data_IF_884642903353
#
_entry.id   IF_884642903353
#
_cell.length_a   1.000
_cell.length_b   1.000
_cell.length_c   1.000
_cell.angle_alpha   90.00
_cell.angle_beta   90.00
_cell.angle_gamma   90.00
#
_symmetry.space_group_name_H-M   'P 1'
#
loop_
_entity.id
_entity.type
_entity.pdbx_description
1 polymer ?
#
# COMPACT_ATOMS: atom_id res chain seq x y z
N UNK A 1 -25.55 23.89 -14.13
CA UNK A 1 -24.80 23.71 -12.71
C UNK A 1 -23.27 23.42 -12.78
N UNK A 2 -22.52 24.41 -12.74
CA UNK A 2 -21.02 23.71 -12.36
C UNK A 2 -20.75 22.41 -12.06
N UNK A 3 -20.02 21.83 -13.19
CA UNK A 3 -19.39 20.41 -13.46
C UNK A 3 -17.89 21.08 -12.53
N UNK A 4 -17.94 21.47 -11.09
CA UNK A 4 -16.86 21.32 -9.94
C UNK A 4 -15.95 19.75 -10.47
N UNK A 5 -15.04 20.15 -10.62
CA UNK A 5 -14.14 18.74 -10.38
C UNK A 5 -13.96 18.85 -8.92
N UNK A 6 -14.04 17.86 -8.45
CA UNK A 6 -13.54 17.55 -6.88
C UNK A 6 -12.64 17.21 -6.72
N UNK A 7 -11.47 17.81 -5.55
CA UNK A 7 -10.52 17.94 -5.15
C UNK A 7 -9.58 16.44 -5.28
N UNK A 8 -10.75 15.39 -5.15
CA UNK A 8 -10.05 14.20 -5.57
C UNK A 8 -9.78 13.92 -6.94
N UNK A 9 -10.61 14.43 -7.65
CA UNK A 9 -10.61 14.17 -9.12
C UNK A 9 -9.09 14.77 -9.48
N UNK A 10 -8.67 15.83 -8.82
CA UNK A 10 -7.41 16.87 -9.32
C UNK A 10 -6.24 15.82 -8.81
N UNK A 11 -6.86 15.58 -7.41
CA UNK A 11 -5.51 14.88 -6.78
C UNK A 11 -5.20 13.52 -7.61
N UNK A 12 -6.36 12.79 -8.29
CA UNK A 12 -5.70 11.46 -8.86
C UNK A 12 -5.37 12.14 -10.25
N UNK A 13 -5.72 12.92 -11.13
CA UNK A 13 -5.01 14.06 -12.16
C UNK A 13 -3.76 14.17 -11.48
N UNK A 14 -3.11 14.40 -10.74
CA UNK A 14 -1.83 14.56 -9.92
C UNK A 14 -0.77 13.84 -9.59
N UNK A 15 -1.67 12.19 -9.54
CA UNK A 15 -1.29 10.69 -9.49
C UNK A 15 -0.48 10.01 -9.98
N UNK A 16 -1.89 10.42 -11.30
CA UNK A 16 -1.58 9.29 -12.66
C UNK A 16 -0.30 9.11 -13.17
N UNK A 17 0.69 10.63 -13.49
CA UNK A 17 1.79 10.42 -13.56
C UNK A 17 2.97 9.78 -13.11
N UNK A 18 2.72 9.48 -11.96
CA UNK A 18 3.99 8.50 -11.00
C UNK A 18 2.64 7.37 -11.17
N UNK A 19 1.64 6.81 -11.61
CA UNK A 19 0.81 5.83 -11.14
C UNK A 19 0.32 4.99 -10.20
N UNK A 20 0.07 6.45 -9.44
CA UNK A 20 -0.35 6.26 -7.85
C UNK A 20 -1.82 6.63 -8.22
N UNK A 21 -2.61 6.14 -7.03
CA UNK A 21 -4.32 6.62 -7.24
C UNK A 21 -4.63 6.96 -6.00
N UNK A 22 -5.33 7.68 -5.97
CA UNK A 22 -6.63 7.98 -4.58
C UNK A 22 -6.86 6.52 -4.18
N UNK A 23 -6.69 6.34 -2.68
CA UNK A 23 -7.29 4.67 -2.47
C UNK A 23 -8.20 5.15 -0.89
N UNK A 24 -9.02 6.36 -1.17
CA UNK A 24 -10.19 6.57 -0.30
C UNK A 24 -9.60 7.60 0.25
N UNK A 25 -10.31 8.25 1.33
CA UNK A 25 -10.20 9.11 2.49
C UNK A 25 -11.28 9.02 3.68
N UNK A 26 -10.77 9.65 4.69
CA UNK A 26 -11.73 9.74 5.55
C UNK A 26 -11.67 11.64 6.57
N UNK A 27 -13.06 11.87 6.82
CA UNK A 27 -12.60 12.86 7.74
C UNK A 27 -12.79 12.87 9.42
N UNK A 28 -11.71 13.45 9.71
CA UNK A 28 -11.55 12.70 11.40
C UNK A 28 -12.62 13.12 12.12
N UNK A 29 -12.54 12.45 12.82
CA UNK A 29 -13.60 12.27 13.89
C UNK A 29 -13.11 12.20 15.17
N UNK A 30 -13.87 11.83 16.18
CA UNK A 30 -13.96 11.52 17.65
C UNK A 30 -12.88 9.58 17.84
N UNK A 31 -13.02 9.26 16.77
CA UNK A 31 -12.56 7.64 16.19
C UNK A 31 -11.72 7.55 15.86
N UNK A 32 -11.31 8.34 14.61
CA UNK A 32 -10.17 8.86 14.22
C UNK A 32 -9.19 9.34 14.87
N UNK A 33 -8.08 8.66 15.00
CA UNK A 33 -6.48 9.57 15.46
C UNK A 33 -6.12 10.67 14.29
N UNK A 34 -6.61 11.56 13.87
CA UNK A 34 -5.51 12.78 13.42
C UNK A 34 -4.26 12.51 14.14
N UNK A 35 -3.57 12.79 13.02
CA UNK A 35 -1.96 12.48 13.80
C UNK A 35 -1.78 13.81 14.50
N UNK A 36 -1.18 14.00 15.53
CA UNK A 36 -0.76 15.20 16.37
C UNK A 36 -0.12 16.32 15.57
N UNK A 37 -1.05 17.40 15.73
CA UNK A 37 -0.24 18.33 15.35
C UNK A 37 1.07 18.77 15.17
N UNK A 38 1.35 18.49 13.74
CA UNK A 38 3.28 18.80 13.26
C UNK A 38 2.89 20.03 12.79
N UNK A 39 4.47 20.70 13.15
CA UNK A 39 4.95 22.17 12.28
C UNK A 39 3.15 23.17 12.18
N UNK A 40 2.48 22.58 12.99
CA UNK A 40 0.98 23.97 12.83
C UNK A 40 -0.25 23.56 12.20
N UNK A 41 -0.06 22.14 11.39
CA UNK A 41 -1.19 22.00 10.86
C UNK A 41 -2.36 21.06 11.50
N UNK A 42 -3.89 21.42 12.05
CA UNK A 42 -4.45 20.69 12.28
C UNK A 42 -5.37 19.98 11.16
N UNK A 43 -5.14 18.15 11.09
CA UNK A 43 -5.86 17.85 9.93
C UNK A 43 -6.87 17.65 10.20
N UNK A 44 -7.93 17.89 9.25
CA UNK A 44 -9.60 17.68 9.44
C UNK A 44 -9.73 16.34 8.33
N UNK A 45 -9.50 15.80 7.37
CA UNK A 45 -9.26 14.88 6.52
C UNK A 45 -7.81 14.04 6.09
N UNK A 46 -7.56 12.72 5.97
CA UNK A 46 -6.64 12.27 4.81
C UNK A 46 -7.32 12.09 3.77
N UNK A 47 -6.43 12.04 2.38
CA UNK A 47 -6.34 11.03 1.52
C UNK A 47 -5.80 9.97 1.22
N UNK A 48 -5.72 8.73 1.33
CA UNK A 48 -4.70 7.90 1.28
C UNK A 48 -4.37 7.43 -0.55
N UNK A 49 -2.73 7.10 -0.15
CA UNK A 49 -2.48 7.28 -1.69
C UNK A 49 -1.55 5.80 -1.90
N UNK A 50 -1.84 5.55 -3.05
CA UNK A 50 -1.24 4.07 -3.18
C UNK A 50 -1.11 3.95 -4.77
N UNK A 51 -1.68 2.60 -4.63
CA UNK A 51 -1.10 1.42 -6.28
C UNK A 51 -1.53 0.27 -6.07
N UNK A 52 -2.28 0.10 -7.45
CA UNK A 52 -3.00 -1.47 -7.73
C UNK A 52 -2.03 -2.16 -8.67
N UNK A 53 -1.52 -3.22 -8.47
CA UNK A 53 -0.02 -4.19 -9.16
C UNK A 53 0.63 -3.19 -9.66
N UNK A 54 1.23 -2.95 -10.39
CA UNK A 54 2.65 -3.02 -11.12
C UNK A 54 2.77 -1.06 -11.00
N UNK A 55 1.43 -0.79 -11.04
CA UNK A 55 1.19 0.79 -11.71
C UNK A 55 3.18 1.66 -11.48
N UNK A 56 2.83 1.62 -10.48
CA UNK A 56 3.97 2.60 -10.01
C UNK A 56 5.30 2.32 -10.66
N UNK A 57 5.62 0.97 -11.24
CA UNK A 57 6.44 0.30 -11.14
C UNK A 57 7.64 0.94 -12.82
N UNK A 58 7.26 1.24 -14.02
CA UNK A 58 7.48 1.42 -14.84
C UNK A 58 8.43 3.87 -14.44
N UNK A 59 7.58 3.94 -13.93
CA UNK A 59 7.72 5.57 -13.44
C UNK A 59 8.68 5.60 -12.21
N UNK A 60 8.77 4.48 -10.81
CA UNK A 60 9.91 4.47 -10.31
C UNK A 60 10.98 3.87 -10.70
N UNK A 61 11.25 2.84 -11.96
CA UNK A 61 12.25 2.38 -12.20
C UNK A 61 12.94 3.68 -13.40
N UNK A 62 12.26 4.26 -14.51
CA UNK A 62 12.33 5.28 -15.17
C UNK A 62 13.36 6.11 -13.83
N UNK A 63 12.83 6.64 -12.54
CA UNK A 63 13.15 7.51 -11.64
C UNK A 63 14.78 7.08 -10.96
N UNK A 64 14.89 5.80 -10.83
CA UNK A 64 15.73 4.97 -10.00
C UNK A 64 16.90 5.07 -11.16
N UNK A 65 16.77 5.37 -12.50
CA UNK A 65 17.96 5.21 -13.21
C UNK A 65 19.09 6.36 -12.69
N UNK A 66 18.17 8.03 -12.36
CA UNK A 66 18.61 8.82 -12.15
C UNK A 66 19.38 8.79 -10.31
N UNK A 67 19.18 7.36 -9.76
CA UNK A 67 19.28 7.75 -8.25
C UNK A 67 19.88 6.05 -7.77
N UNK A 68 21.07 5.80 -8.43
CA UNK A 68 21.32 4.51 -8.17
C UNK A 68 21.73 3.78 -7.11
N UNK A 69 22.06 4.55 -6.17
CA UNK A 69 22.73 4.38 -4.91
C UNK A 69 21.90 4.83 -3.42
N UNK A 70 20.74 5.28 -4.20
CA UNK A 70 19.65 5.70 -3.05
C UNK A 70 18.96 4.87 -1.97
N UNK A 71 19.04 4.84 -0.68
CA UNK A 71 18.65 4.21 0.30
C UNK A 71 17.58 4.23 0.00
N UNK A 72 16.84 3.19 0.49
CA UNK A 72 15.23 3.21 0.35
C UNK A 72 14.55 3.90 -0.39
N UNK A 73 14.96 3.03 -1.76
CA UNK A 73 14.91 4.18 -2.90
C UNK A 73 13.32 4.03 -3.43
N UNK A 74 12.75 2.92 -3.35
CA UNK A 74 11.16 3.44 -3.61
C UNK A 74 10.43 4.67 -2.27
N UNK A 75 10.72 4.38 -1.00
CA UNK A 75 10.45 5.20 0.02
C UNK A 75 10.94 6.44 -0.52
N UNK A 76 12.04 6.84 -0.63
CA UNK A 76 12.71 8.52 -1.26
C UNK A 76 11.85 8.71 -2.70
N UNK A 77 11.77 7.88 -3.65
CA UNK A 77 10.68 7.92 -4.30
C UNK A 77 9.28 8.88 -4.09
N UNK A 78 8.74 7.76 -3.19
CA UNK A 78 7.08 7.90 -2.94
C UNK A 78 7.45 9.52 -2.01
N UNK A 79 8.20 9.51 -1.42
CA UNK A 79 8.72 11.06 -0.89
C UNK A 79 8.14 12.23 -1.52
N UNK A 80 9.40 11.98 -2.00
CA UNK A 80 9.26 13.08 -3.23
C UNK A 80 7.90 13.44 -4.21
N UNK A 81 7.47 12.37 -4.60
CA UNK A 81 6.20 12.62 -5.72
C UNK A 81 5.01 13.10 -4.72
N UNK A 82 4.97 12.63 -3.66
CA UNK A 82 3.69 12.90 -2.96
C UNK A 82 4.23 14.40 -2.12
N UNK A 83 5.55 14.64 -1.48
CA UNK A 83 5.78 15.65 -0.74
C UNK A 83 5.47 16.93 -2.29
N UNK A 84 5.56 16.60 -3.19
CA UNK A 84 5.80 18.05 -4.64
C UNK A 84 3.95 18.64 -4.81
N UNK A 85 3.83 16.52 -4.69
CA UNK A 85 2.00 16.72 -5.16
C UNK A 85 1.21 17.45 -3.66
N UNK A 86 1.67 17.17 -2.40
CA UNK A 86 1.12 17.78 -0.91
C UNK A 86 0.89 19.62 -1.60
N UNK A 87 1.89 20.00 -1.90
CA UNK A 87 2.63 21.40 -1.89
C UNK A 87 1.40 22.27 -2.75
N UNK A 88 0.95 21.22 -4.20
CA UNK A 88 0.31 22.09 -4.91
C UNK A 88 -1.17 22.39 -4.30
N UNK A 89 -1.71 21.09 -3.48
CA UNK A 89 -2.91 21.01 -3.27
C UNK A 89 -2.95 22.13 -1.39
N UNK A 90 -2.11 22.30 -1.36
CA UNK A 90 -2.00 22.84 -0.09
C UNK A 90 -2.09 22.25 1.30
N UNK A 91 -1.58 20.50 1.03
CA UNK A 91 -1.73 19.31 1.75
C UNK A 91 -0.36 19.58 2.36
N UNK A 92 -0.62 18.57 3.88
CA UNK A 92 1.00 17.82 3.96
C UNK A 92 0.73 16.65 3.75
N UNK A 93 2.08 16.18 3.05
CA UNK A 93 2.11 14.32 2.67
C UNK A 93 2.46 13.87 4.29
N UNK A 94 2.27 12.53 4.61
CA UNK A 94 2.54 11.84 5.42
C UNK A 94 3.34 10.28 5.05
N UNK A 95 3.54 9.84 5.93
CA UNK A 95 4.45 8.24 4.69
C UNK A 95 4.18 7.42 6.05
N UNK A 96 3.83 5.91 5.61
CA UNK A 96 4.06 4.73 6.52
C UNK A 96 5.35 4.03 6.66
N UNK A 97 6.46 4.69 5.97
CA UNK A 97 7.75 4.75 6.71
C UNK A 97 8.04 5.28 7.74
N UNK A 98 7.61 6.64 8.03
CA UNK A 98 8.02 7.11 8.89
C UNK A 98 7.41 7.25 10.45
N UNK A 99 8.80 7.84 11.41
CA UNK A 99 8.21 7.21 12.91
C UNK A 99 7.60 8.81 13.17
N UNK A 100 6.80 8.57 14.47
CA UNK A 100 6.27 7.56 14.55
C UNK A 100 5.19 7.34 13.40
N UNK A 101 5.43 5.74 13.65
CA UNK A 101 4.35 5.72 12.62
C UNK A 101 2.54 5.84 13.03
N UNK A 102 2.43 6.50 11.75
CA UNK A 102 0.75 6.48 11.86
C UNK A 102 -0.01 5.56 11.07
N UNK A 103 -2.15 5.46 12.12
CA UNK A 103 -2.60 4.40 12.04
C UNK A 103 -3.13 3.56 10.22
N UNK A 104 -1.92 3.98 9.27
CA UNK A 104 -2.22 3.44 7.99
C UNK A 104 -3.09 2.72 7.71
N UNK A 105 -3.27 0.92 8.54
CA UNK A 105 -4.17 0.41 7.99
C UNK A 105 -5.81 0.47 8.78
N UNK A 106 -5.32 1.01 9.46
CA UNK A 106 -6.89 1.88 10.21
C UNK A 106 -7.55 2.68 8.85
N UNK A 107 -6.86 3.89 8.88
CA UNK A 107 -7.26 4.63 7.82
C UNK A 107 -7.68 3.63 6.63
N UNK A 108 -6.71 2.81 5.83
CA UNK A 108 -7.57 1.68 5.13
C UNK A 108 -8.79 1.19 4.98
N UNK A 109 -9.01 0.57 6.33
CA UNK A 109 -9.70 -0.16 6.78
C UNK A 109 -11.49 0.85 7.13
N UNK A 110 -10.91 1.88 7.27
CA UNK A 110 -12.35 2.72 7.04
C UNK A 110 -12.27 3.62 5.88
N UNK A 111 -11.78 3.63 5.22
CA UNK A 111 -11.89 4.30 3.63
C UNK A 111 -12.05 3.23 2.68
N UNK A 112 -11.83 2.28 2.36
CA UNK A 112 -12.02 1.26 1.40
C UNK A 112 -12.84 0.04 2.46
N UNK A 113 -12.81 0.00 3.24
CA UNK A 113 -13.92 -1.08 4.09
C UNK A 113 -13.04 -2.66 3.91
N UNK A 114 -11.79 -2.04 4.08
CA UNK A 114 -10.96 -3.30 4.23
C UNK A 114 -10.32 -4.26 5.51
N UNK A 115 -10.41 -5.50 5.05
CA UNK A 115 -9.67 -6.13 6.31
C UNK A 115 -8.44 -7.01 6.27
N UNK A 116 -7.52 -7.56 7.13
CA UNK A 116 -6.59 -8.23 6.96
C UNK A 116 -6.39 -10.09 6.15
N UNK A 117 -6.06 -10.62 5.32
CA UNK A 117 -5.98 -11.83 5.06
C UNK A 117 -5.15 -12.29 6.42
N UNK A 118 -5.36 -13.71 6.24
CA UNK A 118 -4.17 -14.85 6.67
C UNK A 118 -2.87 -14.55 7.08
N UNK A 119 -2.76 -14.10 5.66
CA UNK A 119 -0.89 -13.29 5.52
C UNK A 119 -0.56 -11.92 6.30
N UNK A 120 -1.84 -11.16 7.26
CA UNK A 120 -1.56 -10.05 7.61
C UNK A 120 -0.99 -8.84 6.56
N UNK A 121 -1.94 -8.99 5.54
CA UNK A 121 -1.70 -8.16 4.88
C UNK A 121 -3.37 -7.63 4.41
N UNK A 122 -3.70 -6.34 4.32
CA UNK A 122 -5.20 -6.36 3.62
C UNK A 122 -5.44 -6.97 2.46
N UNK A 123 -6.67 -7.15 2.29
CA UNK A 123 -6.99 -7.83 0.88
C UNK A 123 -8.15 -7.05 -0.04
N UNK A 124 -7.96 -6.71 -1.05
CA UNK A 124 -9.21 -5.69 -1.67
C UNK A 124 -9.46 -6.78 -2.58
N UNK A 125 -11.09 -6.67 -2.45
CA UNK A 125 -12.01 -7.81 -3.36
C UNK A 125 -11.58 -7.81 -4.95
N UNK A 126 -11.36 -6.76 -5.45
CA UNK A 126 -10.56 -6.82 -6.72
C UNK A 126 -9.24 -7.29 -7.16
N UNK A 127 -8.20 -6.11 -6.46
CA UNK A 127 -6.69 -6.65 -6.37
C UNK A 127 -6.56 -7.48 -5.37
N UNK A 128 -6.87 -7.69 -4.99
CA UNK A 128 -6.56 -8.79 -3.78
C UNK A 128 -5.32 -8.74 -3.03
N UNK A 129 -4.09 -8.99 -2.87
CA UNK A 129 -3.23 -8.59 -1.90
C UNK A 129 -1.91 -8.00 -2.85
N UNK A 130 -2.69 -7.38 -4.19
CA UNK A 130 -1.63 -6.84 -4.82
C UNK A 130 -1.88 -5.21 -4.98
N UNK A 131 -1.91 -4.68 -3.84
CA UNK A 131 -1.69 -3.17 -4.01
C UNK A 131 -0.87 -3.06 -2.51
N UNK A 132 -0.41 -1.41 -2.36
CA UNK A 132 0.04 -0.54 -1.16
C UNK A 132 -0.39 0.52 -1.08
N UNK A 133 -0.15 1.24 0.09
CA UNK A 133 -0.17 2.32 0.73
C UNK A 133 1.22 3.23 0.39
N UNK A 134 1.55 4.48 -0.10
CA UNK A 134 2.77 4.79 -0.42
C UNK A 134 2.79 6.17 0.21
N UNK A 135 2.30 6.87 1.06
CA UNK A 135 1.52 7.75 1.48
C UNK A 135 -0.03 8.82 2.06
N UNK A 136 0.01 9.14 2.56
CA UNK A 136 -1.19 10.46 2.53
C UNK A 136 -1.28 11.39 2.63
N UNK A 137 -2.48 12.38 2.24
CA UNK A 137 -2.56 13.77 2.06
C UNK A 137 -3.27 14.44 3.13
N UNK A 138 -2.90 15.45 4.15
CA UNK A 138 -3.58 15.47 5.25
C UNK A 138 -3.94 17.19 4.83
N UNK A 139 -5.37 17.08 4.54
CA UNK A 139 -5.93 19.10 4.65
C UNK A 139 -6.39 19.15 6.03
N UNK A 140 -6.23 20.84 6.07
CA UNK A 140 -6.85 21.43 6.99
C UNK A 140 -8.58 21.60 7.41
N UNK A 141 -9.14 21.21 6.24
CA UNK A 141 -10.57 21.12 5.82
C UNK A 141 -11.18 20.12 5.80
N UNK A 142 -12.08 19.44 5.70
CA UNK A 142 -12.88 18.04 5.07
C UNK A 142 -12.85 18.26 3.92
N UNK A 143 -12.21 17.52 3.15
CA UNK A 143 -12.73 16.51 1.87
C UNK A 143 -13.79 16.05 1.58
N UNK A 144 -14.71 16.16 0.58
CA UNK A 144 -16.12 15.25 0.45
C UNK A 144 -15.45 14.01 -0.25
N UNK A 145 -15.68 12.74 0.28
CA UNK A 145 -15.73 11.38 -0.11
C UNK A 145 -16.76 10.62 -0.51
N UNK A 146 -16.70 9.97 -1.61
CA UNK A 146 -17.57 9.48 -2.01
C UNK A 146 -18.26 8.58 -1.17
N UNK A 147 -19.28 8.32 -0.86
CA UNK A 147 -20.22 7.23 -0.22
C UNK A 147 -19.97 5.62 -0.79
N UNK A 148 -18.60 5.15 0.13
CA UNK A 148 -18.76 3.70 -0.32
C UNK A 148 -19.04 2.66 0.44
N UNK A 149 -19.44 1.79 -0.42
CA UNK A 149 -20.03 0.83 0.51
C UNK A 149 -18.90 -0.17 0.71
N UNK A 150 -18.88 -0.25 1.69
CA UNK A 150 -18.13 -1.79 2.09
C UNK A 150 -18.22 -2.58 1.82
N UNK A 151 -17.34 -3.98 1.61
CA UNK A 151 -17.97 -4.88 0.24
C UNK A 151 -18.67 -6.03 0.97
N UNK A 152 -20.24 -5.91 0.40
CA UNK A 152 -20.78 -6.95 1.50
C UNK A 152 -20.05 -8.08 2.02
N UNK A 153 -19.06 -8.73 1.63
CA UNK A 153 -18.59 -10.11 2.17
C UNK A 153 -16.57 -10.19 1.60
N UNK A 154 -16.25 -9.76 2.81
CA UNK A 154 -14.72 -10.61 2.99
C UNK A 154 -14.21 -11.31 2.14
N UNK A 155 -12.94 -11.21 0.78
CA UNK A 155 -12.53 -12.04 0.02
C UNK A 155 -12.20 -13.64 1.01
N UNK A 156 -11.71 -13.62 2.11
CA UNK A 156 -10.88 -14.84 2.45
C UNK A 156 -12.42 -15.58 3.13
N UNK A 157 -13.45 -14.94 3.21
CA UNK A 157 -15.03 -15.51 4.03
C UNK A 157 -15.32 -16.66 3.37
N UNK A 158 -15.06 -16.42 1.40
CA UNK A 158 -15.74 -17.50 0.75
C UNK A 158 -14.31 -18.46 0.34
N UNK A 159 -13.41 -18.45 0.81
CA UNK A 159 -11.85 -18.94 0.26
C UNK A 159 -11.84 -20.35 1.43
N UNK A 160 -12.29 -21.18 1.00
CA UNK A 160 -12.49 -22.47 1.55
C UNK A 160 -10.83 -23.12 2.38
N UNK A 161 -10.10 -23.15 1.22
CA UNK A 161 -8.73 -23.52 0.98
C UNK A 161 -7.68 -23.12 1.51
N UNK A 162 -7.68 -21.86 1.41
CA UNK A 162 -7.05 -20.58 2.11
C UNK A 162 -5.22 -21.40 1.78
N UNK A 163 -4.54 -21.42 0.33
CA UNK A 163 -3.67 -21.90 -0.45
C UNK A 163 -2.65 -20.91 -0.20
N UNK A 164 -2.88 -19.69 0.47
CA UNK A 164 -1.72 -18.85 0.88
C UNK A 164 -1.40 -19.48 2.07
N UNK A 165 -1.74 -20.13 3.23
CA UNK A 165 -1.27 -20.94 4.43
C UNK A 165 -0.46 -22.07 4.36
N UNK A 166 -0.22 -22.86 2.81
CA UNK A 166 -0.11 -24.00 2.86
C UNK A 166 1.23 -24.44 1.53
N UNK A 167 0.87 -23.56 0.82
CA UNK A 167 2.19 -23.05 -0.35
C UNK A 167 3.43 -22.39 0.15
N UNK A 168 3.47 -21.68 1.59
CA UNK A 168 4.71 -21.30 1.98
C UNK A 168 6.12 -22.29 2.47
N UNK A 169 6.73 -22.58 1.28
CA UNK A 169 7.85 -23.51 1.92
C UNK A 169 8.46 -23.48 3.06
N UNK A 170 8.73 -21.88 3.50
CA UNK A 170 9.22 -21.53 4.72
C UNK A 170 8.35 -22.06 6.42
N UNK A 171 6.95 -22.27 5.36
CA UNK A 171 5.80 -22.24 6.93
C UNK A 171 5.77 -21.06 7.95
N UNK A 172 5.76 -20.02 6.61
CA UNK A 172 5.76 -19.01 7.86
C UNK A 172 5.39 -18.36 8.34
N UNK A 173 3.90 -18.97 7.90
CA UNK A 173 2.14 -18.24 8.24
C UNK A 173 1.59 -19.40 8.58
N UNK A 174 1.01 -19.00 9.77
CA UNK A 174 -0.26 -19.79 10.21
C UNK A 174 -1.57 -19.14 10.80
N UNK A 175 -1.97 -18.08 10.15
CA UNK A 175 -3.22 -17.44 9.85
C UNK A 175 -3.23 -16.17 11.03
N UNK A 176 -2.49 -16.61 11.79
CA UNK A 176 -2.71 -15.15 12.81
C UNK A 176 -1.27 -14.72 13.44
N UNK A 177 0.03 -15.38 12.54
CA UNK A 177 1.23 -14.17 12.94
C UNK A 177 1.77 -14.16 11.68
N UNK A 178 2.96 -14.09 10.97
CA UNK A 178 4.09 -14.23 10.49
C UNK A 178 5.35 -14.30 10.90
N UNK A 179 6.05 -15.59 10.96
CA UNK A 179 7.27 -16.07 11.20
C UNK A 179 8.47 -15.18 10.12
N UNK A 180 8.90 -14.05 10.67
CA UNK A 180 9.42 -13.27 9.74
C UNK A 180 10.99 -14.19 9.44
N UNK A 181 11.53 -14.60 10.87
CA UNK A 181 13.16 -15.02 10.75
C UNK A 181 12.85 -16.28 9.91
N UNK A 182 11.83 -16.88 10.43
CA UNK A 182 11.53 -18.50 9.17
C UNK A 182 11.41 -18.16 7.99
N UNK A 183 11.12 -17.13 7.33
CA UNK A 183 10.73 -16.73 5.93
C UNK A 183 12.48 -16.19 5.65
N UNK A 184 13.27 -15.81 6.44
CA UNK A 184 14.34 -15.02 5.70
C UNK A 184 15.19 -15.54 5.96
N UNK A 185 15.30 -17.31 6.80
CA UNK A 185 15.75 -18.08 6.78
C UNK A 185 16.20 -18.80 5.66
N UNK A 186 15.07 -18.89 5.48
CA UNK A 186 14.54 -19.60 3.94
C UNK A 186 15.48 -19.53 2.91
N UNK A 187 14.60 -17.31 2.67
CA UNK A 187 15.55 -16.88 1.77
C UNK A 187 17.04 -16.98 1.55
N UNK A 188 17.82 -16.93 2.53
CA UNK A 188 19.19 -16.95 2.63
C UNK A 188 19.62 -18.25 2.17
N UNK A 189 18.58 -19.58 1.58
CA UNK A 189 19.61 -20.89 1.75
C UNK A 189 19.19 -20.97 0.59
N UNK A 190 19.72 -22.37 0.34
CA UNK A 190 19.82 -22.69 -1.31
C UNK A 190 18.39 -23.13 -1.97
N UNK A 191 17.41 -22.87 -1.66
CA UNK A 191 15.85 -23.28 -2.01
C UNK A 191 15.34 -21.97 -1.88
N UNK A 192 15.71 -20.96 -1.24
CA UNK A 192 15.32 -19.45 -0.99
C UNK A 192 15.09 -18.61 -2.76
N UNK A 193 16.03 -19.48 -3.92
CA UNK A 193 16.08 -18.44 -5.18
C UNK A 193 14.52 -18.57 -5.82
N UNK A 194 13.74 -19.68 -5.60
CA UNK A 194 12.20 -19.29 -6.25
C UNK A 194 11.74 -18.35 -5.68
N UNK A 195 11.71 -18.15 -4.43
CA UNK A 195 11.10 -16.88 -3.29
C UNK A 195 11.71 -15.20 -3.65
N UNK A 196 12.88 -15.71 -3.94
CA UNK A 196 13.73 -14.51 -3.94
C UNK A 196 13.32 -13.97 -5.18
N UNK A 197 13.59 -14.53 -6.36
CA UNK A 197 13.17 -14.00 -7.84
C UNK A 197 11.96 -14.05 -8.59
N UNK A 198 10.88 -14.82 -7.38
CA UNK A 198 9.85 -15.17 -8.04
C UNK A 198 8.53 -14.57 -6.91
N UNK A 199 9.23 -13.92 -6.15
CA UNK A 199 7.98 -13.30 -4.97
C UNK A 199 7.73 -14.49 -3.91
N UNK A 200 7.11 -13.90 -3.39
CA UNK A 200 6.44 -14.72 -2.52
C UNK A 200 5.54 -15.92 -2.48
N UNK A 201 5.52 -17.11 -2.67
CA UNK A 201 4.72 -18.09 -3.08
C UNK A 201 2.71 -18.11 -2.48
N UNK A 202 3.14 -18.15 -1.34
CA UNK A 202 1.67 -17.89 -0.30
C UNK A 202 1.18 -16.84 -1.11
N UNK A 203 1.85 -15.69 -1.29
CA UNK A 203 1.14 -14.62 -1.74
C UNK A 203 0.62 -14.97 -2.98
N UNK A 204 1.41 -15.67 -3.97
CA UNK A 204 0.91 -15.89 -5.44
C UNK A 204 0.03 -17.04 -5.05
N UNK A 205 -0.22 -17.37 -4.18
CA UNK A 205 -1.19 -18.49 -3.89
C UNK A 205 -2.82 -18.01 -3.67
N UNK A 206 -2.58 -16.97 -3.61
CA UNK A 206 -4.15 -16.38 -3.42
C UNK A 206 -4.61 -16.12 -4.50
N UNK A 207 -5.87 -16.63 -4.74
CA UNK A 207 -6.82 -16.57 -6.00
C UNK A 207 -7.57 -15.05 -6.38
N UNK A 208 -7.75 -14.36 -5.65
CA UNK A 208 -8.25 -13.11 -5.14
C UNK A 208 -7.28 -11.72 -6.13
N UNK A 209 -7.38 -11.28 -7.00
CA UNK A 209 -6.71 -10.29 -7.38
C UNK A 209 -5.06 -11.16 -8.58
N UNK A 210 -5.41 -11.94 -8.76
CA UNK A 210 -4.26 -12.99 -8.87
C UNK A 210 -3.72 -12.17 -10.63
N UNK A 211 -4.10 -11.94 -11.31
CA UNK A 211 -3.99 -10.92 -12.83
C UNK A 211 -4.04 -9.68 -12.51
N UNK A 212 -3.48 -9.23 -10.93
CA UNK A 212 -2.87 -8.04 -10.57
C UNK A 212 -1.55 -8.48 -10.20
N UNK A 213 -0.92 -9.63 -10.10
CA UNK A 213 0.10 -9.95 -9.28
C UNK A 213 1.29 -9.09 -9.93
N UNK A 214 1.99 -8.47 -9.01
CA UNK A 214 3.41 -7.37 -9.57
C UNK A 214 4.14 -8.10 -10.51
N UNK A 215 4.63 -7.11 -11.42
CA UNK A 215 6.02 -7.43 -12.56
C UNK A 215 6.71 -8.25 -11.81
N UNK A 216 8.02 -9.23 -12.17
CA UNK A 216 9.06 -10.26 -11.29
C UNK A 216 9.70 -9.51 -11.09
N UNK A 217 10.33 -8.26 -11.61
CA UNK A 217 11.17 -7.46 -11.21
C UNK A 217 10.90 -6.78 -10.00
N UNK A 218 9.78 -6.55 -10.06
CA UNK A 218 9.06 -5.41 -8.98
C UNK A 218 9.20 -6.27 -7.27
N UNK A 219 8.63 -7.93 -7.63
CA UNK A 219 8.70 -9.21 -6.64
C UNK A 219 10.12 -9.02 -6.40
N UNK A 220 10.67 -9.34 -6.69
CA UNK A 220 12.21 -9.53 -6.66
C UNK A 220 12.92 -8.22 -5.94
N UNK A 221 12.76 -7.22 -6.14
CA UNK A 221 12.73 -5.77 -5.49
C UNK A 221 12.25 -5.85 -4.01
N UNK A 222 11.29 -6.14 -4.14
CA UNK A 222 10.63 -6.33 -2.55
C UNK A 222 11.29 -7.46 -2.04
N UNK A 223 11.52 -8.70 -2.40
CA UNK A 223 11.71 -10.05 -1.89
C UNK A 223 13.51 -9.38 -1.38
N UNK A 224 14.40 -8.69 -2.36
CA UNK A 224 15.76 -8.41 -1.45
C UNK A 224 15.68 -7.54 -0.49
N UNK A 225 14.58 -6.23 -0.62
CA UNK A 225 14.37 -5.51 0.15
C UNK A 225 14.21 -5.62 2.18
N UNK A 226 13.06 -7.08 1.59
CA UNK A 226 12.90 -7.61 3.27
C UNK A 226 13.96 -8.68 3.22
N UNK A 227 14.53 -9.22 2.90
CA UNK A 227 15.94 -10.16 3.34
C UNK A 227 16.98 -8.79 3.73
N UNK A 228 16.83 -7.36 3.34
CA UNK A 228 18.01 -7.21 3.71
C UNK A 228 19.28 -7.05 2.45
N UNK A 229 19.30 -7.59 1.45
CA UNK A 229 20.04 -7.68 0.55
C UNK A 229 20.14 -6.41 -0.58
#
# INVERSE_FOLDING_TARGET
>A
MSDAVSILDEVAAALEPYGLVPRGGLVFDEVDQAPPPGEGMIAKSVVLVGHYGSSIWPHFMEWRQWHPNMIDPLDAWSKQALSEIAADFGAKSVFPSDRPYLPFQQWAGRAEGLRTSPLGMLIHPEYGLWHAYRGALLFDHPVAFPTHHAPACHPCDTCAEKPCLSTCPAGAFNSASFAVDSCRHHLAGPQGATCMDGGCLARLACPVGRGHAYAQDQQRFHMAAFAGI
#
